data_IF_329904171263
#
_entry.id   IF_329904171263
#
_cell.length_a   1.000
_cell.length_b   1.000
_cell.length_c   1.000
_cell.angle_alpha   90.00
_cell.angle_beta   90.00
_cell.angle_gamma   90.00
#
_symmetry.space_group_name_H-M   'P 1'
#
loop_
_entity.id
_entity.type
_entity.pdbx_description
1 polymer ?
#
# COMPACT_ATOMS: atom_id res chain seq x y z
N UNK A 1 -26.48 0.21 5.29
CA UNK A 1 -26.00 0.81 4.41
C UNK A 1 -25.86 -0.13 3.41
N UNK A 2 -26.21 0.51 1.90
CA UNK A 2 -25.84 -0.08 0.72
C UNK A 2 -24.27 -0.14 0.55
N UNK A 3 -24.15 -1.81 0.87
CA UNK A 3 -22.70 -2.70 0.42
C UNK A 3 -22.76 -2.52 -0.89
N UNK A 4 -21.57 -2.11 -1.60
CA UNK A 4 -21.02 -2.72 -2.91
C UNK A 4 -20.48 -4.56 -3.42
N UNK A 5 -21.24 -5.38 -3.02
CA UNK A 5 -21.09 -6.31 -3.78
C UNK A 5 -20.17 -6.69 -4.86
N UNK A 6 -19.70 -6.42 -5.45
CA UNK A 6 -18.68 -6.51 -6.51
C UNK A 6 -16.90 -7.27 -6.39
N UNK A 7 -17.55 -8.27 -6.52
CA UNK A 7 -16.17 -8.68 -6.91
C UNK A 7 -15.19 -9.22 -8.08
N UNK A 8 -14.48 -8.32 -8.26
CA UNK A 8 -14.03 -8.81 -9.57
C UNK A 8 -13.87 -9.89 -10.83
N UNK A 9 -14.15 -10.22 -11.60
CA UNK A 9 -14.54 -11.53 -12.83
C UNK A 9 -12.98 -11.73 -12.76
N UNK A 10 -12.19 -12.86 -12.54
CA UNK A 10 -10.78 -13.64 -12.84
C UNK A 10 -10.60 -12.97 -14.75
N UNK A 11 -11.83 -13.38 -15.63
CA UNK A 11 -11.42 -12.93 -16.90
C UNK A 11 -11.16 -11.46 -17.20
N UNK A 12 -12.22 -10.24 -16.88
CA UNK A 12 -12.13 -9.11 -16.60
C UNK A 12 -10.56 -8.45 -16.25
N UNK A 13 -10.32 -9.17 -15.17
CA UNK A 13 -8.68 -8.89 -14.42
C UNK A 13 -7.77 -9.00 -15.76
N UNK A 14 -7.40 -10.53 -15.50
CA UNK A 14 -6.69 -11.13 -17.29
C UNK A 14 -6.89 -10.43 -18.40
N UNK A 15 -8.24 -10.09 -18.73
CA UNK A 15 -8.47 -9.10 -20.25
C UNK A 15 -8.55 -8.54 -19.83
N UNK A 16 -8.76 -7.20 -18.77
CA UNK A 16 -8.14 -5.55 -18.50
C UNK A 16 -6.55 -5.57 -18.62
N UNK A 17 -5.65 -6.50 -18.06
CA UNK A 17 -4.09 -6.08 -18.27
C UNK A 17 -3.83 -6.55 -19.59
N UNK A 18 -4.73 -7.39 -20.49
CA UNK A 18 -3.91 -7.08 -21.95
C UNK A 18 -4.41 -5.89 -22.67
N UNK A 19 -5.97 -5.63 -22.29
CA UNK A 19 -6.26 -4.96 -23.62
C UNK A 19 -6.21 -3.51 -23.36
N UNK A 20 -6.15 -3.07 -21.81
CA UNK A 20 -6.37 -1.61 -21.76
C UNK A 20 -4.77 -1.04 -22.33
N UNK A 21 -3.70 -1.57 -21.89
CA UNK A 21 -2.62 -1.02 -22.56
C UNK A 21 -2.50 -1.50 -23.66
N UNK A 22 -2.74 -2.30 -24.86
CA UNK A 22 -3.03 -2.18 -26.26
C UNK A 22 -3.74 -1.16 -26.81
N UNK A 23 -4.65 -0.68 -26.38
CA UNK A 23 -5.95 0.07 -26.89
C UNK A 23 -5.12 1.89 -26.17
N UNK A 24 -4.75 1.66 -25.10
CA UNK A 24 -4.11 2.64 -24.52
C UNK A 24 -2.05 3.53 -25.36
N UNK A 25 -1.76 2.67 -26.13
CA UNK A 25 -0.73 2.72 -27.28
C UNK A 25 -1.27 2.77 -28.33
N UNK A 26 -1.74 2.19 -28.64
CA UNK A 26 -3.15 2.28 -30.23
C UNK A 26 -3.50 3.94 -29.61
N UNK A 27 -4.13 4.02 -28.87
CA UNK A 27 -4.36 6.01 -28.98
C UNK A 27 -3.22 6.90 -28.73
N UNK A 28 -2.47 6.25 -27.91
CA UNK A 28 -0.93 7.45 -27.54
C UNK A 28 -0.28 7.17 -29.20
N UNK A 29 -0.20 6.75 -30.02
CA UNK A 29 -0.05 6.33 -30.98
C UNK A 29 -0.48 7.15 -32.49
N UNK A 30 -1.83 7.81 -31.86
CA UNK A 30 -2.58 8.48 -33.11
C UNK A 30 -1.68 10.11 -32.90
N UNK A 31 -1.22 10.41 -33.67
CA UNK A 31 -0.58 12.02 -34.01
C UNK A 31 -1.67 12.92 -33.61
N UNK A 32 -1.33 13.49 -32.01
CA UNK A 32 -2.16 14.25 -31.47
C UNK A 32 -1.60 15.82 -32.00
N UNK A 33 -2.39 16.69 -32.98
CA UNK A 33 -2.30 18.31 -33.31
C UNK A 33 -1.48 18.77 -32.05
N UNK A 34 -0.59 19.46 -32.61
CA UNK A 34 0.26 20.21 -31.72
C UNK A 34 -0.62 21.99 -31.74
N UNK A 35 -1.34 21.43 -30.35
CA UNK A 35 -1.73 22.73 -29.56
C UNK A 35 -1.93 22.22 -28.21
N UNK A 36 -1.04 22.64 -26.95
CA UNK A 36 -1.13 22.73 -25.67
C UNK A 36 -2.13 23.36 -25.26
N UNK A 37 -3.43 23.14 -25.40
CA UNK A 37 -4.54 24.30 -24.95
C UNK A 37 -5.09 23.68 -23.48
N UNK A 38 -5.04 24.28 -22.43
CA UNK A 38 -5.41 24.10 -20.96
C UNK A 38 -7.12 23.93 -21.74
N UNK A 39 -7.96 22.67 -21.84
CA UNK A 39 -8.99 22.41 -22.14
C UNK A 39 -9.92 22.68 -20.25
N UNK A 40 -11.64 22.73 -20.59
CA UNK A 40 -12.09 22.91 -19.93
C UNK A 40 -12.51 21.74 -19.25
N UNK A 41 -12.73 20.39 -20.10
CA UNK A 41 -12.79 19.10 -19.57
C UNK A 41 -11.59 18.47 -18.92
N UNK A 42 -10.37 18.74 -19.10
CA UNK A 42 -9.27 18.82 -18.45
C UNK A 42 -8.96 19.23 -17.06
N UNK A 43 -9.40 20.55 -16.52
CA UNK A 43 -9.47 21.50 -16.01
C UNK A 43 -10.76 20.79 -14.74
N UNK A 44 -12.11 20.31 -15.29
CA UNK A 44 -13.15 19.19 -14.36
C UNK A 44 -12.69 18.10 -13.82
N UNK A 45 -11.78 17.22 -14.83
CA UNK A 45 -10.99 15.72 -14.53
C UNK A 45 -10.07 16.41 -13.43
N UNK A 46 -9.35 17.47 -13.77
CA UNK A 46 -8.14 17.51 -12.49
C UNK A 46 -8.71 18.01 -10.96
N UNK A 47 -10.45 18.30 -11.22
CA UNK A 47 -11.00 18.66 -9.95
C UNK A 47 -11.71 17.65 -9.44
N UNK A 48 -11.99 16.70 -10.43
CA UNK A 48 -12.70 15.36 -9.19
C UNK A 48 -11.74 14.55 -9.34
N UNK A 49 -10.23 14.49 -9.38
CA UNK A 49 -9.39 13.15 -9.18
C UNK A 49 -8.48 13.98 -8.20
N UNK A 50 -7.91 15.48 -8.29
CA UNK A 50 -6.69 15.82 -7.38
C UNK A 50 -7.05 16.95 -7.02
N UNK A 51 -8.68 17.58 -6.61
CA UNK A 51 -9.51 18.75 -6.35
C UNK A 51 -9.67 18.96 -4.80
N UNK A 52 -9.21 18.28 -4.22
CA UNK A 52 -9.07 17.79 -2.50
C UNK A 52 -7.42 18.72 -2.19
N UNK A 53 -6.48 18.28 -2.94
CA UNK A 53 -5.45 18.91 -2.84
C UNK A 53 -4.96 19.72 -3.69
N UNK A 54 -5.83 20.53 -4.11
CA UNK A 54 -6.00 22.30 -5.01
C UNK A 54 -5.29 21.71 -6.61
N UNK A 55 -4.62 20.83 -7.25
CA UNK A 55 -4.55 20.72 -8.22
C UNK A 55 -4.65 21.24 -9.42
N UNK A 56 -6.49 21.48 -9.29
CA UNK A 56 -6.96 21.78 -10.79
C UNK A 56 -6.76 23.58 -11.03
N UNK A 57 -6.48 24.10 -9.33
CA UNK A 57 -6.23 25.68 -9.16
C UNK A 57 -4.76 26.13 -9.84
N UNK A 58 -3.74 24.70 -9.46
CA UNK A 58 -2.40 24.68 -9.53
C UNK A 58 -2.46 24.59 -10.86
N UNK A 59 -2.75 23.65 -11.65
CA UNK A 59 -3.16 23.81 -13.24
C UNK A 59 -3.36 24.58 -14.24
N UNK A 60 -4.57 25.55 -13.66
CA UNK A 60 -4.18 26.92 -14.22
C UNK A 60 -3.49 28.10 -13.63
N UNK A 61 -2.23 27.47 -13.10
CA UNK A 61 -1.60 28.81 -12.58
C UNK A 61 -2.03 29.78 -11.54
N UNK A 62 -2.94 29.04 -10.93
CA UNK A 62 -3.72 30.00 -9.54
C UNK A 62 -2.78 29.24 -8.24
N UNK A 63 -2.24 29.98 -7.70
CA UNK A 63 -1.03 29.53 -6.30
C UNK A 63 -1.76 29.30 -5.43
N UNK A 64 -3.62 30.21 -5.40
CA UNK A 64 -4.47 29.75 -3.74
C UNK A 64 -4.70 28.17 -3.79
N UNK A 65 -4.20 27.60 -4.72
CA UNK A 65 -4.15 25.79 -4.58
C UNK A 65 -3.65 25.27 -3.73
N UNK A 66 -2.23 25.91 -3.11
CA UNK A 66 -1.38 25.74 -1.95
C UNK A 66 -2.36 25.63 -1.04
N UNK A 67 -3.37 26.71 -0.56
CA UNK A 67 -4.41 26.48 1.11
C UNK A 67 -4.95 25.16 1.43
N UNK A 68 -5.08 24.54 0.21
CA UNK A 68 -5.44 22.94 0.02
C UNK A 68 -4.21 22.35 0.96
N UNK A 69 -3.44 22.01 0.96
CA UNK A 69 -2.26 22.12 1.79
C UNK A 69 -2.44 21.58 3.32
N UNK A 70 -2.40 22.43 3.74
CA UNK A 70 -2.38 22.42 5.07
C UNK A 70 -3.61 21.95 5.62
N UNK A 71 -4.78 22.44 5.03
CA UNK A 71 -6.00 22.03 5.50
C UNK A 71 -6.31 20.33 5.00
N UNK A 72 -5.01 19.73 4.59
CA UNK A 72 -5.06 18.41 3.96
C UNK A 72 -4.41 18.35 5.31
N UNK A 73 -2.94 18.65 5.09
CA UNK A 73 -2.38 18.03 6.19
C UNK A 73 -2.95 18.09 7.98
N UNK A 74 -3.87 18.66 7.79
CA UNK A 74 -4.37 18.69 8.92
C UNK A 74 -5.44 17.66 9.15
N UNK A 75 -5.79 17.25 8.15
CA UNK A 75 -7.06 16.26 8.29
C UNK A 75 -6.03 14.79 8.64
N UNK A 76 -5.11 14.43 7.64
CA UNK A 76 -4.26 13.59 8.15
C UNK A 76 -3.39 13.59 9.59
N UNK A 77 -3.03 14.74 9.93
CA UNK A 77 -2.71 14.56 11.12
C UNK A 77 -3.74 14.65 12.56
N UNK A 78 -4.93 15.09 12.25
CA UNK A 78 -5.86 15.13 13.18
C UNK A 78 -6.27 13.33 13.13
N UNK A 79 -6.55 13.10 11.75
CA UNK A 79 -6.57 11.23 11.90
C UNK A 79 -6.20 10.67 12.54
N UNK A 80 -4.74 10.68 12.47
CA UNK A 80 -3.54 10.16 13.39
C UNK A 80 -3.57 9.99 15.02
N UNK A 81 -3.92 11.60 15.22
CA UNK A 81 -4.35 11.71 16.44
C UNK A 81 -5.32 11.56 17.08
N UNK A 82 -6.35 11.18 15.83
CA UNK A 82 -7.59 10.37 16.92
C UNK A 82 -7.36 8.90 16.66
N UNK A 83 -6.68 8.39 15.73
CA UNK A 83 -6.09 6.89 15.80
C UNK A 83 -5.73 6.37 17.66
N UNK A 84 -4.48 7.18 17.83
CA UNK A 84 -3.92 7.11 18.99
C UNK A 84 -5.12 7.20 20.34
N UNK A 85 -5.87 8.23 20.34
CA UNK A 85 -6.70 8.27 21.17
C UNK A 85 -7.73 7.36 21.48
N UNK A 86 -8.12 6.89 20.30
CA UNK A 86 -8.83 5.53 20.08
C UNK A 86 -8.30 4.37 20.84
N UNK A 87 -7.31 4.03 20.56
CA UNK A 87 -6.47 2.78 21.02
C UNK A 87 -6.04 3.36 22.32
N UNK A 88 -5.73 4.37 23.31
CA UNK A 88 -5.28 4.27 24.82
C UNK A 88 -6.98 4.46 25.18
N UNK A 89 -8.31 4.67 24.33
CA UNK A 89 -9.68 5.08 24.79
C UNK A 89 -10.04 3.40 25.12
N UNK A 90 -9.73 2.51 24.36
CA UNK A 90 -10.08 1.29 24.20
C UNK A 90 -8.78 0.69 25.19
N UNK A 91 -8.39 0.56 25.58
CA UNK A 91 -7.05 -0.08 26.33
C UNK A 91 -7.53 0.38 27.76
N UNK A 92 -7.69 1.87 28.27
CA UNK A 92 -8.45 2.11 29.70
C UNK A 92 -9.79 1.56 29.79
N UNK A 93 -10.76 1.73 28.79
CA UNK A 93 -11.99 0.89 29.18
C UNK A 93 -11.74 -0.30 29.14
N UNK A 94 -11.15 -1.22 28.51
CA UNK A 94 -10.57 -2.81 28.39
C UNK A 94 -10.48 -2.81 29.58
N UNK A 95 -9.30 -2.23 30.73
CA UNK A 95 -9.11 -2.28 31.99
C UNK A 95 -9.91 -2.18 32.75
N UNK A 96 -10.68 -0.93 32.95
CA UNK A 96 -11.64 -0.94 33.67
C UNK A 96 -12.82 -2.65 33.93
N UNK A 97 -13.47 -2.56 32.52
CA UNK A 97 -14.45 -3.74 32.17
C UNK A 97 -13.34 -4.85 32.92
N UNK A 98 -11.89 -4.82 32.87
CA UNK A 98 -10.93 -6.40 33.34
C UNK A 98 -11.17 -6.21 35.08
N UNK A 99 -11.26 -4.99 35.61
CA UNK A 99 -10.98 -4.40 36.80
C UNK A 99 -12.26 -4.99 37.62
N UNK A 100 -13.74 -4.73 36.99
CA UNK A 100 -14.79 -4.90 37.35
C UNK A 100 -15.44 -6.05 37.17
N UNK A 101 -15.28 -7.09 36.27
CA UNK A 101 -15.06 -8.03 36.20
C UNK A 101 -14.80 -9.00 37.39
N UNK A 102 -13.15 -8.68 37.89
CA UNK A 102 -12.52 -9.16 38.70
C UNK A 102 -12.80 -8.54 40.23
N UNK A 103 -13.60 -7.79 40.61
CA UNK A 103 -14.02 -7.13 41.72
C UNK A 103 -15.28 -8.12 41.85
N UNK A 104 -15.98 -7.97 40.96
CA UNK A 104 -17.63 -8.98 41.04
C UNK A 104 -17.18 -10.26 41.10
N UNK A 105 -16.16 -10.91 40.86
CA UNK A 105 -15.51 -12.35 40.85
C UNK A 105 -15.11 -12.67 42.32
N UNK A 106 -14.89 -11.67 42.66
CA UNK A 106 -13.93 -11.38 44.82
C UNK A 106 -15.26 -11.51 45.34
N UNK A 107 -15.98 -10.25 45.28
CA UNK A 107 -17.17 -9.98 46.11
C UNK A 107 -17.94 -11.39 46.44
N UNK A 108 -18.59 -12.46 45.07
CA UNK A 108 -19.30 -13.20 44.75
C UNK A 108 -18.12 -14.68 45.79
N UNK A 109 -16.90 -14.40 45.97
CA UNK A 109 -15.95 -15.28 47.09
C UNK A 109 -16.08 -14.68 48.41
N UNK A 110 -16.83 -13.76 48.65
CA UNK A 110 -16.60 -13.21 50.09
C UNK A 110 -17.94 -13.75 50.18
N UNK A 111 -19.39 -13.37 49.96
CA UNK A 111 -20.48 -14.03 50.19
C UNK A 111 -20.78 -15.39 50.22
N UNK A 112 -19.90 -15.99 49.63
CA UNK A 112 -19.54 -17.75 49.34
C UNK A 112 -19.14 -18.17 51.07
N UNK A 113 -17.62 -17.32 51.43
CA UNK A 113 -17.12 -17.57 52.61
C UNK A 113 -18.28 -17.29 53.76
N UNK A 114 -18.62 -15.92 53.83
CA UNK A 114 -19.40 -15.23 54.66
C UNK A 114 -20.54 -16.85 54.81
N UNK A 115 -21.25 -17.29 53.83
CA UNK A 115 -22.60 -18.26 54.06
C UNK A 115 -21.76 -19.66 54.90
N UNK A 116 -20.69 -19.51 54.24
CA UNK A 116 -20.01 -21.08 54.81
C UNK A 116 -18.98 -20.99 56.39
N UNK A 117 -18.91 -19.75 56.72
CA UNK A 117 -18.71 -19.52 58.64
C UNK A 117 -20.09 -19.75 59.18
N UNK A 118 -21.05 -18.67 58.63
CA UNK A 118 -22.84 -19.33 59.39
C UNK A 118 -23.09 -20.10 59.11
N UNK A 119 -22.78 -20.78 58.34
CA UNK A 119 -23.18 -22.89 58.58
C UNK A 119 -22.26 -23.52 59.50
N UNK A 120 -20.78 -23.08 59.16
CA UNK A 120 -19.91 -23.63 60.35
C UNK A 120 -20.21 -22.91 62.15
N UNK A 121 -20.55 -21.95 62.39
CA UNK A 121 -21.56 -21.59 63.22
C UNK A 121 -22.57 -22.30 63.70
N UNK A 122 -23.63 -22.74 62.99
CA UNK A 122 -24.67 -23.12 62.99
C UNK A 122 -24.17 -24.38 63.24
N UNK A 123 -23.47 -25.03 63.19
CA UNK A 123 -23.03 -26.27 63.43
C UNK A 123 -22.55 -26.72 64.50
N UNK A 124 -21.57 -25.70 65.09
CA UNK A 124 -20.84 -25.09 66.44
C UNK A 124 -22.39 -25.54 67.49
N UNK A 125 -23.08 -24.60 67.16
CA UNK A 125 -24.15 -24.60 67.91
C UNK A 125 -24.87 -25.55 68.16
N UNK A 126 -25.14 -26.76 67.27
CA UNK A 126 -25.84 -28.04 67.59
C UNK A 126 -24.65 -29.53 67.95
N UNK A 127 -23.40 -29.12 68.13
CA UNK A 127 -22.27 -29.94 68.72
C UNK A 127 -22.52 -30.42 70.58
N UNK A 128 -22.72 -31.39 70.77
CA UNK A 128 -22.64 -32.09 72.14
C UNK A 128 -21.66 -31.37 73.13
N UNK A 129 -21.86 -30.82 74.23
CA UNK A 129 -20.58 -30.59 75.01
C UNK A 129 -19.83 -31.06 75.30
N UNK A 130 -19.19 -31.99 74.97
CA UNK A 130 -18.25 -33.06 74.80
C UNK A 130 -17.16 -33.24 73.23
N UNK A 131 -17.38 -32.90 72.72
CA UNK A 131 -17.42 -33.44 71.13
C UNK A 131 -15.90 -32.15 70.86
N UNK A 132 -14.95 -32.02 71.54
CA UNK A 132 -14.31 -31.29 71.62
C UNK A 132 -13.65 -31.33 70.01
N UNK A 133 -13.47 -32.51 69.32
CA UNK A 133 -12.91 -32.51 67.85
C UNK A 133 -13.69 -32.30 67.06
N UNK A 134 -15.17 -32.03 67.12
CA UNK A 134 -15.63 -31.64 65.88
C UNK A 134 -15.54 -30.43 65.85
N UNK A 135 -15.59 -29.19 67.03
CA UNK A 135 -15.67 -27.86 67.65
C UNK A 135 -14.55 -27.47 67.33
N UNK A 136 -13.13 -27.96 67.47
CA UNK A 136 -11.32 -27.17 66.84
C UNK A 136 -11.54 -27.61 65.29
N UNK A 137 -12.43 -28.54 64.60
CA UNK A 137 -12.64 -28.89 62.97
C UNK A 137 -13.68 -27.51 61.97
N UNK A 138 -14.25 -27.28 62.69
CA UNK A 138 -15.38 -25.92 62.59
C UNK A 138 -15.07 -24.88 63.03
N UNK A 139 -13.79 -24.51 63.68
CA UNK A 139 -12.76 -23.25 64.40
C UNK A 139 -11.65 -23.01 63.40
N UNK A 140 -11.17 -24.48 62.76
CA UNK A 140 -10.26 -23.92 61.87
C UNK A 140 -10.84 -24.24 60.36
N UNK A 141 -11.89 -24.24 59.93
CA UNK A 141 -13.03 -24.39 58.82
C UNK A 141 -13.15 -22.42 58.92
N UNK A 142 -13.34 -22.28 59.61
CA UNK A 142 -14.02 -20.74 60.35
C UNK A 142 -12.79 -20.11 59.82
N UNK A 143 -11.66 -20.45 60.61
CA UNK A 143 -10.40 -19.17 60.62
C UNK A 143 -9.51 -19.27 58.63
N UNK A 144 -9.96 -20.27 58.16
CA UNK A 144 -9.63 -20.47 56.99
C UNK A 144 -10.47 -19.77 55.75
N UNK A 145 -11.72 -20.40 56.27
CA UNK A 145 -12.49 -18.95 55.46
C UNK A 145 -12.28 -17.37 55.41
N UNK A 146 -11.85 -17.15 56.90
CA UNK A 146 -11.66 -15.96 57.22
C UNK A 146 -10.31 -15.02 56.61
N UNK A 147 -9.34 -15.93 56.34
CA UNK A 147 -8.41 -15.74 55.56
C UNK A 147 -8.44 -15.19 54.08
N UNK A 148 -9.90 -16.43 53.16
CA UNK A 148 -10.04 -15.95 52.05
C UNK A 148 -10.83 -14.65 52.17
N UNK A 149 -11.48 -13.98 53.09
CA UNK A 149 -12.30 -13.12 52.94
C UNK A 149 -11.19 -11.56 53.23
N UNK A 150 -10.44 -12.02 53.89
CA UNK A 150 -9.77 -10.99 54.64
C UNK A 150 -8.66 -10.77 52.73
N UNK A 151 -7.88 -11.79 52.42
CA UNK A 151 -7.23 -11.65 51.09
C UNK A 151 -8.02 -11.10 49.77
N UNK A 152 -9.25 -11.73 50.10
CA UNK A 152 -10.60 -11.34 48.76
C UNK A 152 -10.82 -9.80 49.43
N UNK A 153 -11.13 -9.06 50.48
CA UNK A 153 -11.19 -7.75 50.80
C UNK A 153 -10.11 -6.88 50.19
N UNK A 154 -8.50 -7.24 50.21
CA UNK A 154 -7.33 -6.54 50.14
C UNK A 154 -7.32 -6.13 48.50
N UNK A 155 -7.57 -7.35 48.11
CA UNK A 155 -7.69 -7.53 46.41
C UNK A 155 -8.91 -6.54 45.92
N UNK A 156 -10.02 -6.52 46.60
CA UNK A 156 -11.21 -5.33 46.39
C UNK A 156 -10.65 -4.18 46.80
N UNK A 157 -9.96 -4.03 47.50
CA UNK A 157 -9.44 -2.44 48.14
C UNK A 157 -8.12 -1.89 46.89
N UNK A 158 -7.41 -3.03 46.87
CA UNK A 158 -5.89 -2.76 45.53
C UNK A 158 -7.14 -2.52 44.11
N UNK A 159 -7.92 -3.14 43.74
CA UNK A 159 -8.77 -3.23 42.80
C UNK A 159 -9.74 -1.43 42.89
N UNK A 160 -10.12 -1.01 43.37
CA UNK A 160 -10.91 -0.18 44.06
C UNK A 160 -9.66 1.29 44.03
N UNK A 161 -8.75 1.16 44.25
CA UNK A 161 -7.60 2.16 44.15
C UNK A 161 -7.12 2.09 42.73
N UNK A 162 -7.14 0.95 42.14
CA UNK A 162 -6.42 0.83 40.70
C UNK A 162 -7.39 1.62 39.32
N UNK A 163 -9.17 1.59 39.52
CA UNK A 163 -10.35 2.16 39.02
C UNK A 163 -10.15 3.66 39.33
N UNK A 164 -9.86 4.30 40.95
CA UNK A 164 -10.04 5.25 40.89
C UNK A 164 -9.36 5.94 40.33
N UNK A 165 -8.08 5.40 39.32
CA UNK A 165 -6.80 6.00 39.02
C UNK A 165 -6.95 5.99 37.04
N UNK A 166 -8.06 5.15 36.47
CA UNK A 166 -8.07 5.22 35.65
C UNK A 166 -9.18 5.75 34.93
N UNK A 167 -10.57 5.86 35.96
CA UNK A 167 -11.62 6.16 35.49
C UNK A 167 -11.25 7.59 35.48
N UNK A 168 -10.67 8.87 35.96
CA UNK A 168 -10.55 10.16 35.73
C UNK A 168 -10.26 9.89 33.60
N UNK A 169 -9.04 9.38 33.79
CA UNK A 169 -8.52 9.56 32.59
C UNK A 169 -8.87 9.34 31.84
N UNK A 170 -9.78 8.36 31.45
CA UNK A 170 -10.88 8.35 30.48
C UNK A 170 -11.89 8.91 29.77
N UNK A 171 -12.14 9.93 30.27
CA UNK A 171 -13.16 11.23 29.68
C UNK A 171 -12.15 12.32 29.08
N UNK A 172 -10.93 12.17 30.02
CA UNK A 172 -9.90 13.08 29.14
C UNK A 172 -9.42 12.62 27.69
N UNK A 173 -9.34 11.09 27.65
CA UNK A 173 -9.10 10.37 26.30
C UNK A 173 -9.88 11.00 25.98
N UNK A 174 -11.30 10.25 26.01
CA UNK A 174 -12.72 10.67 25.20
C UNK A 174 -12.74 12.49 24.65
N UNK A 175 -12.66 13.12 25.22
CA UNK A 175 -12.53 14.94 24.96
C UNK A 175 -11.25 15.10 23.90
N UNK A 176 -10.13 14.39 24.06
CA UNK A 176 -9.06 14.25 23.29
C UNK A 176 -9.52 13.75 21.59
N UNK A 177 -10.04 12.75 21.83
CA UNK A 177 -10.22 11.65 21.05
C UNK A 177 -11.23 12.61 19.98
N UNK A 178 -12.21 13.16 20.68
CA UNK A 178 -13.34 14.04 20.19
C UNK A 178 -13.68 15.31 19.32
N UNK A 179 -11.88 15.89 20.33
CA UNK A 179 -11.25 16.82 19.13
C UNK A 179 -10.69 17.02 18.27
N UNK A 180 -9.67 16.10 18.29
CA UNK A 180 -9.06 15.27 16.91
C UNK A 180 -10.31 14.86 15.58
N UNK A 181 -11.28 14.48 15.83
CA UNK A 181 -12.52 14.33 14.84
C UNK A 181 -12.71 15.12 14.64
N UNK A 182 -13.35 16.04 15.27
CA UNK A 182 -14.00 17.36 15.07
C UNK A 182 -12.77 18.18 14.00
N UNK A 183 -11.45 18.55 14.84
CA UNK A 183 -10.77 19.24 13.61
C UNK A 183 -10.03 18.35 12.18
N UNK A 184 -10.42 17.45 11.98
CA UNK A 184 -10.54 16.61 11.04
C UNK A 184 -12.01 16.84 10.38
N UNK A 185 -12.86 16.75 11.04
CA UNK A 185 -13.98 16.93 10.11
C UNK A 185 -14.70 18.14 9.08
N UNK A 186 -13.41 19.33 9.96
CA UNK A 186 -14.31 20.80 9.71
C UNK A 186 -12.87 21.15 8.61
N UNK A 187 -11.91 20.64 9.21
CA UNK A 187 -10.81 20.63 8.08
C UNK A 187 -11.09 19.85 6.27
N UNK A 188 -12.19 18.89 6.38
CA UNK A 188 -12.29 18.60 5.13
C UNK A 188 -14.02 18.93 4.59
N UNK A 189 -14.73 19.67 5.76
CA UNK A 189 -15.78 20.40 5.15
C UNK A 189 -14.98 21.40 4.55
N UNK A 190 -14.05 22.46 5.16
CA UNK A 190 -13.42 23.37 4.64
C UNK A 190 -12.88 23.17 3.11
N UNK A 191 -11.98 21.88 3.14
CA UNK A 191 -11.90 21.59 1.15
C UNK A 191 -12.57 21.26 0.55
N UNK A 192 -13.78 20.83 0.91
CA UNK A 192 -15.33 20.52 0.31
C UNK A 192 -16.19 22.05 0.15
N UNK A 193 -16.49 22.84 0.69
CA UNK A 193 -16.26 24.16 0.59
C UNK A 193 -15.97 25.08 -0.56
N UNK A 194 -14.70 24.98 -0.51
CA UNK A 194 -13.50 25.63 -1.76
C UNK A 194 -13.24 24.73 -3.11
N UNK A 195 -14.01 23.44 -2.90
CA UNK A 195 -13.95 23.00 -4.18
C UNK A 195 -15.57 23.10 -4.90
N UNK A 196 -16.26 23.25 -4.31
CA UNK A 196 -17.69 23.65 -4.55
C UNK A 196 -17.49 24.77 -5.15
N UNK A 197 -16.92 25.74 -4.64
CA UNK A 197 -16.67 27.22 -5.03
C UNK A 197 -15.58 27.09 -6.08
N UNK A 198 -15.05 26.55 -6.26
CA UNK A 198 -14.30 26.53 -7.35
C UNK A 198 -14.36 25.19 -8.62
N UNK A 199 -15.79 24.74 -8.53
CA UNK A 199 -16.90 24.16 -9.38
C UNK A 199 -17.17 25.52 -10.26
N UNK A 200 -17.67 26.50 -10.18
CA UNK A 200 -17.94 27.53 -10.05
C UNK A 200 -17.31 28.40 -10.97
N UNK A 201 -16.22 28.56 -10.24
CA UNK A 201 -15.29 29.69 -11.15
C UNK A 201 -14.24 29.54 -11.75
N UNK A 202 -14.52 27.90 -12.31
CA UNK A 202 -13.35 27.21 -13.22
C UNK A 202 -13.22 27.43 -14.53
N UNK A 203 -14.68 27.99 -15.13
CA UNK A 203 -14.21 28.60 -16.83
C UNK A 203 -13.83 30.27 -16.73
N UNK A 204 -14.05 30.82 -15.81
CA UNK A 204 -13.05 31.97 -15.30
C UNK A 204 -11.84 32.15 -15.36
N UNK A 205 -11.60 31.15 -14.95
CA UNK A 205 -10.10 30.85 -13.87
C UNK A 205 -9.61 29.98 -15.29
N UNK A 206 -9.91 29.05 -16.21
CA UNK A 206 -9.48 29.11 -17.37
C UNK A 206 -9.37 29.95 -18.12
N UNK A 207 -10.27 30.97 -18.46
CA UNK A 207 -10.21 32.26 -19.17
C UNK A 207 -8.78 32.70 -18.87
N UNK A 208 -9.13 33.30 -17.63
CA UNK A 208 -7.56 33.99 -17.23
C UNK A 208 -6.01 33.37 -17.42
N UNK A 209 -6.39 32.06 -17.27
CA UNK A 209 -5.46 31.49 -17.45
C UNK A 209 -4.40 31.06 -18.82
N UNK A 210 -5.62 30.65 -19.50
CA UNK A 210 -5.27 31.29 -22.11
C UNK A 210 -4.88 32.49 -21.84
N UNK A 211 -5.14 33.68 -21.22
CA UNK A 211 -5.02 34.84 -21.58
C UNK A 211 -3.34 35.17 -21.30
N UNK A 212 -3.14 34.69 -19.69
CA UNK A 212 -1.63 34.67 -19.33
C UNK A 212 -0.39 33.99 -20.14
N UNK A 213 -1.12 32.40 -20.76
CA UNK A 213 -0.49 31.59 -21.79
C UNK A 213 -0.32 32.39 -23.08
N UNK A 214 -1.26 33.23 -23.46
CA UNK A 214 -1.23 33.66 -24.51
C UNK A 214 0.11 35.15 -24.31
N UNK A 215 -0.12 35.51 -23.56
CA UNK A 215 0.99 36.63 -23.08
C UNK A 215 2.66 36.04 -22.85
N UNK A 216 2.52 35.11 -22.20
CA UNK A 216 4.23 34.25 -21.92
C UNK A 216 3.86 32.62 -22.67
N UNK A 217 4.38 32.99 -24.20
CA UNK A 217 4.59 31.44 -24.74
C UNK A 217 5.70 30.47 -24.45
N UNK A 218 6.53 31.44 -23.69
CA UNK A 218 7.90 30.11 -23.00
C UNK A 218 7.20 29.37 -21.95
N UNK A 219 6.26 30.20 -21.42
CA UNK A 219 6.07 29.77 -20.17
C UNK A 219 4.78 28.46 -20.18
N UNK A 220 4.09 27.96 -21.82
CA UNK A 220 3.33 26.68 -21.97
C UNK A 220 4.26 25.87 -21.57
N UNK A 221 3.79 24.64 -21.40
CA UNK A 221 4.54 23.66 -20.80
C UNK A 221 5.07 23.28 -22.10
N UNK A 222 6.74 23.46 -22.28
CA UNK A 222 7.37 22.93 -23.27
C UNK A 222 7.55 21.37 -23.22
N UNK A 223 6.90 20.71 -24.26
CA UNK A 223 6.84 19.75 -24.86
C UNK A 223 8.30 18.95 -24.09
N UNK A 224 8.61 18.16 -23.36
CA UNK A 224 10.33 17.93 -22.95
C UNK A 224 10.31 16.90 -24.26
N UNK A 225 10.64 17.10 -25.35
CA UNK A 225 10.83 16.07 -26.07
C UNK A 225 11.75 15.22 -25.27
N UNK A 226 11.35 13.94 -24.51
CA UNK A 226 11.52 12.96 -23.93
C UNK A 226 12.87 12.81 -24.83
N UNK A 227 13.96 12.33 -25.02
CA UNK A 227 15.05 11.95 -25.90
C UNK A 227 14.05 10.23 -25.81
N UNK A 228 13.24 9.71 -27.23
CA UNK A 228 12.79 8.57 -27.41
C UNK A 228 13.83 7.25 -27.28
N UNK A 229 13.73 6.85 -25.99
CA UNK A 229 14.50 5.33 -25.68
C UNK A 229 14.63 4.73 -27.22
N UNK A 230 13.83 4.51 -28.05
CA UNK A 230 14.83 4.36 -29.65
C UNK A 230 16.16 5.01 -29.79
N UNK A 231 16.73 5.67 -28.64
CA UNK A 231 18.40 5.90 -29.10
C UNK A 231 19.02 4.36 -28.79
N UNK A 232 18.52 3.87 -27.77
CA UNK A 232 19.19 2.05 -27.51
C UNK A 232 19.00 1.24 -28.22
N UNK A 233 18.18 1.52 -29.43
CA UNK A 233 17.82 0.13 -30.41
C UNK A 233 18.94 0.25 -31.38
N UNK A 234 19.62 -0.92 -31.51
CA UNK A 234 20.50 -1.51 -32.91
C UNK A 234 19.54 -1.44 -33.80
N UNK A 235 20.29 -1.71 -34.70
CA UNK A 235 20.34 -2.01 -36.50
C UNK A 235 20.02 -3.98 -36.46
N UNK A 236 19.16 -3.90 -37.48
CA UNK A 236 19.35 -5.73 -37.77
C UNK A 236 18.51 -6.39 -36.99
N UNK A 237 19.08 -7.44 -36.62
CA UNK A 237 18.51 -8.59 -35.69
C UNK A 237 18.84 -8.07 -34.22
N UNK A 238 19.95 -7.79 -33.69
CA UNK A 238 19.76 -6.99 -32.34
C UNK A 238 18.64 -6.11 -32.09
N UNK A 239 18.47 -5.13 -33.46
CA UNK A 239 17.31 -3.73 -33.30
C UNK A 239 16.44 -4.04 -33.16
N UNK A 240 15.53 -5.73 -33.35
CA UNK A 240 14.47 -6.44 -33.02
C UNK A 240 14.25 -6.65 -31.93
N UNK A 241 15.54 -7.49 -31.10
CA UNK A 241 14.94 -7.59 -29.54
C UNK A 241 14.85 -6.31 -28.87
N UNK A 242 15.84 -5.36 -29.71
CA UNK A 242 15.65 -3.89 -28.79
C UNK A 242 14.48 -3.55 -28.50
N UNK A 243 13.87 -3.67 -29.86
CA UNK A 243 12.51 -2.80 -30.24
C UNK A 243 11.24 -3.58 -29.16
N UNK A 244 11.93 -5.17 -29.49
CA UNK A 244 10.82 -5.65 -28.70
C UNK A 244 10.98 -5.55 -27.05
N UNK A 245 11.90 -5.61 -26.59
CA UNK A 245 12.27 -4.84 -25.49
C UNK A 245 11.36 -3.60 -24.88
N UNK A 246 11.59 -2.72 -25.83
CA UNK A 246 10.99 -0.91 -25.67
C UNK A 246 9.99 -1.34 -25.26
N UNK A 247 8.90 -2.12 -26.41
CA UNK A 247 7.33 -2.38 -26.81
C UNK A 247 7.10 -2.71 -25.29
N UNK A 248 7.52 -4.08 -25.10
CA UNK A 248 7.37 -4.88 -23.78
C UNK A 248 7.26 -4.04 -22.55
N UNK A 249 8.24 -3.00 -22.61
CA UNK A 249 8.30 -1.64 -21.08
C UNK A 249 7.53 -0.82 -21.32
N UNK A 250 7.46 0.02 -22.76
CA UNK A 250 5.73 0.50 -22.72
C UNK A 250 4.37 0.16 -22.50
N UNK A 251 4.27 -1.39 -22.90
CA UNK A 251 3.10 -1.89 -22.63
C UNK A 251 3.24 -2.43 -21.79
N UNK A 252 3.84 -3.23 -19.89
CA UNK A 252 3.50 -2.82 -19.00
C UNK A 252 3.57 -1.78 -18.23
N UNK A 253 4.59 -0.81 -18.25
CA UNK A 253 4.14 0.84 -17.46
C UNK A 253 2.60 1.46 -17.64
N UNK A 254 2.04 1.05 -19.10
CA UNK A 254 0.65 1.22 -18.78
C UNK A 254 -0.19 0.41 -17.74
N UNK A 255 0.19 -0.58 -17.13
CA UNK A 255 -0.41 -1.41 -16.18
C UNK A 255 -0.54 -0.64 -14.96
N UNK A 256 0.57 0.53 -14.48
CA UNK A 256 0.77 1.56 -13.65
C UNK A 256 -0.28 2.50 -13.40
N UNK A 257 -1.11 2.32 -14.73
CA UNK A 257 -2.46 3.38 -15.09
C UNK A 257 -3.47 2.75 -14.18
N UNK A 258 -3.91 1.56 -14.79
CA UNK A 258 -4.76 0.32 -14.09
C UNK A 258 -4.75 0.69 -12.44
N UNK A 259 -3.50 0.74 -11.74
CA UNK A 259 -3.67 0.69 -10.35
C UNK A 259 -4.22 2.09 -9.90
N UNK A 260 -3.89 2.93 -10.88
CA UNK A 260 -4.65 4.33 -10.07
C UNK A 260 -5.86 3.81 -9.85
N UNK A 261 -6.35 3.89 -11.18
CA UNK A 261 -7.99 3.85 -11.00
C UNK A 261 -8.30 2.52 -10.15
N UNK A 262 -8.30 1.54 -9.75
CA UNK A 262 -8.16 0.28 -9.11
C UNK A 262 -7.70 0.96 -7.35
N UNK A 263 -6.85 1.48 -7.43
CA UNK A 263 -7.10 2.50 -5.76
C UNK A 263 -7.82 3.60 -5.85
N UNK A 264 -8.00 4.04 -6.29
CA UNK A 264 -8.60 4.92 -6.29
C UNK A 264 -10.60 4.49 -5.97
N UNK A 265 -10.72 3.68 -6.50
CA UNK A 265 -12.12 3.08 -6.51
C UNK A 265 -11.99 2.18 -4.95
N UNK A 266 -11.10 1.44 -4.98
CA UNK A 266 -10.65 1.13 -3.39
C UNK A 266 -11.08 1.94 -2.14
N UNK A 267 -10.65 3.08 -2.16
CA UNK A 267 -10.32 3.93 -1.66
C UNK A 267 -12.33 4.77 -1.06
N UNK A 268 -12.62 4.81 -2.58
CA UNK A 268 -14.16 5.49 -2.32
C UNK A 268 -15.13 4.08 -1.65
N UNK A 269 -14.96 3.00 -2.57
CA UNK A 269 -15.61 2.15 -1.56
C UNK A 269 -15.56 1.25 -0.04
N UNK A 270 -14.31 1.87 -0.03
CA UNK A 270 -13.94 1.56 1.86
C UNK A 270 -14.58 2.82 2.85
N UNK A 271 -14.36 4.15 2.07
CA UNK A 271 -14.63 5.32 2.86
C UNK A 271 -16.00 5.89 2.54
N UNK A 272 -16.70 5.26 1.43
CA UNK A 272 -17.75 5.99 1.21
C UNK A 272 -18.87 4.88 1.70
N UNK A 273 -18.73 3.48 1.14
CA UNK A 273 -19.66 2.74 1.08
C UNK A 273 -19.12 1.59 2.49
N UNK A 274 -18.53 1.66 3.07
CA UNK A 274 -17.65 1.00 4.23
C UNK A 274 -17.65 -0.35 3.77
N UNK A 275 -17.35 -0.81 2.20
CA UNK A 275 -17.21 -2.34 1.93
C UNK A 275 -16.16 -2.38 1.36
N UNK A 276 -14.86 -2.51 1.69
CA UNK A 276 -13.67 -2.51 1.36
C UNK A 276 -13.57 -4.05 0.29
N UNK A 277 -13.29 -4.08 -0.66
CA UNK A 277 -12.95 -5.02 -1.94
C UNK A 277 -11.91 -6.30 -1.23
N UNK A 278 -12.19 -7.81 -1.88
CA UNK A 278 -11.43 -8.52 -1.73
C UNK A 278 -10.59 -9.06 -2.63
N UNK A 279 -10.38 -8.27 -3.79
CA UNK A 279 -9.76 -8.34 -5.11
C UNK A 279 -8.98 -7.18 -4.92
N UNK A 280 -8.83 -5.95 -4.95
CA UNK A 280 -7.97 -4.64 -5.20
C UNK A 280 -6.63 -5.10 -4.53
N UNK A 281 -6.44 -5.20 -3.95
CA UNK A 281 -4.95 -5.60 -3.42
C UNK A 281 -4.40 -6.34 -3.91
N UNK A 282 -4.80 -7.69 -3.99
CA UNK A 282 -4.05 -8.39 -4.55
C UNK A 282 -3.91 -8.44 -5.94
N UNK A 283 -5.01 -8.23 -6.52
CA UNK A 283 -4.92 -7.76 -7.94
C UNK A 283 -3.61 -6.72 -8.28
N UNK A 284 -3.53 -5.85 -7.69
CA UNK A 284 -2.57 -5.11 -8.13
C UNK A 284 -1.07 -5.39 -7.18
N UNK A 285 -1.25 -6.30 -6.10
CA UNK A 285 0.01 -6.78 -5.83
C UNK A 285 0.86 -7.94 -7.01
N UNK A 286 -0.29 -8.87 -7.74
CA UNK A 286 0.75 -9.92 -8.57
C UNK A 286 0.58 -9.03 -10.14
N UNK A 287 -0.09 -7.67 -10.31
CA UNK A 287 0.26 -6.95 -11.28
C UNK A 287 1.89 -6.68 -11.40
N UNK A 288 1.93 -6.01 -10.12
CA UNK A 288 2.86 -5.38 -10.10
C UNK A 288 4.46 -6.20 -10.33
N UNK A 289 4.15 -7.02 -9.43
CA UNK A 289 5.17 -8.55 -9.63
C UNK A 289 5.44 -8.99 -11.37
N UNK A 290 4.33 -9.25 -11.90
CA UNK A 290 4.51 -9.43 -13.72
C UNK A 290 4.80 -8.29 -14.14
N UNK A 291 4.83 -6.99 -14.13
CA UNK A 291 5.32 -5.63 -14.20
C UNK A 291 6.97 -5.71 -14.13
N UNK A 292 7.17 -6.06 -13.15
CA UNK A 292 8.61 -6.15 -12.59
C UNK A 292 9.39 -7.11 -13.65
N UNK A 293 8.96 -8.54 -13.96
CA UNK A 293 9.55 -9.38 -14.58
C UNK A 293 9.95 -8.47 -16.19
N UNK A 294 8.75 -8.21 -16.79
CA UNK A 294 8.47 -8.67 -17.89
C UNK A 294 9.67 -7.00 -18.36
N UNK A 295 9.47 -5.88 -17.54
CA UNK A 295 10.52 -4.80 -17.25
C UNK A 295 11.81 -4.38 -17.21
N UNK A 296 12.29 -5.94 -16.51
CA UNK A 296 13.50 -6.53 -16.12
C UNK A 296 14.15 -6.12 -17.98
N UNK A 297 14.28 -6.28 -19.17
CA UNK A 297 14.63 -6.79 -20.37
C UNK A 297 14.33 -4.98 -20.84
N UNK A 298 13.25 -3.90 -20.55
CA UNK A 298 13.56 -2.54 -20.70
C UNK A 298 14.52 -2.26 -20.00
N UNK A 299 14.83 -2.52 -18.63
CA UNK A 299 15.51 -1.81 -17.43
C UNK A 299 17.25 -2.37 -17.88
N UNK A 300 17.38 -2.87 -19.02
CA UNK A 300 18.53 -3.04 -19.12
C UNK A 300 18.98 -3.21 -20.25
N UNK A 301 17.69 -3.00 -21.26
CA UNK A 301 18.02 -1.96 -22.59
C UNK A 301 18.19 -0.38 -22.65
N UNK A 302 17.95 0.08 -21.25
CA UNK A 302 18.07 1.61 -21.61
C UNK A 302 19.22 1.92 -20.32
N UNK A 303 19.66 0.76 -19.81
CA UNK A 303 21.28 0.52 -18.73
C UNK A 303 20.52 1.22 -17.44
N UNK A 304 19.21 1.28 -17.26
CA UNK A 304 18.78 1.52 -15.73
C UNK A 304 18.58 0.76 -14.58
N UNK A 305 19.22 -0.47 -14.88
CA UNK A 305 19.73 -1.25 -13.67
C UNK A 305 20.75 -0.80 -12.75
N UNK A 306 20.46 -0.86 -11.40
CA UNK A 306 21.93 -0.34 -10.73
C UNK A 306 23.01 -0.98 -11.04
N UNK A 307 23.65 -0.36 -12.04
CA UNK A 307 25.22 -1.49 -11.36
C UNK A 307 26.02 -0.43 -10.64
N UNK A 308 27.17 -1.61 -9.78
CA UNK A 308 28.18 -1.05 -8.76
C UNK A 308 29.25 -0.76 -9.65
N UNK A 309 29.25 0.70 -10.11
CA UNK A 309 30.48 0.97 -11.18
C UNK A 309 31.74 1.98 -10.61
N UNK A 310 32.20 1.52 -9.16
CA UNK A 310 33.00 1.95 -9.01
C UNK A 310 34.24 1.60 -9.15
N UNK A 311 34.82 0.37 -9.52
CA UNK A 311 35.67 -0.40 -10.38
C UNK A 311 35.85 0.22 -11.64
N UNK A 312 34.17 0.56 -12.45
CA UNK A 312 33.69 0.04 -14.10
C UNK A 312 33.85 1.51 -14.36
N UNK A 313 33.99 2.91 -14.03
CA UNK A 313 33.83 4.35 -14.35
C UNK A 313 35.67 4.03 -14.92
N UNK A 314 36.69 3.60 -14.33
CA UNK A 314 37.88 4.45 -15.07
C UNK A 314 38.43 3.68 -16.36
N UNK A 315 37.49 2.00 -16.79
CA UNK A 315 38.07 1.44 -17.86
C UNK A 315 37.58 1.82 -19.07
N UNK A 316 38.46 1.68 -20.10
CA UNK A 316 38.67 2.03 -21.62
C UNK A 316 37.24 1.15 -22.37
N UNK A 317 36.41 1.99 -23.22
CA UNK A 317 35.42 1.41 -23.43
C UNK A 317 35.49 -0.28 -23.80
N UNK A 318 36.99 -0.51 -24.43
CA UNK A 318 37.04 -2.36 -24.54
C UNK A 318 37.11 -2.96 -23.84
N UNK A 319 37.86 -2.10 -22.58
CA UNK A 319 37.71 -2.94 -21.01
C UNK A 319 36.77 -3.18 -20.68
N UNK A 320 35.50 -1.86 -20.53
CA UNK A 320 34.24 -2.69 -20.43
C UNK A 320 33.48 -3.39 -20.74
N UNK A 321 33.91 -3.59 -22.62
CA UNK A 321 33.12 -4.81 -23.28
C UNK A 321 33.81 -5.89 -22.55
N UNK A 322 34.81 -5.84 -22.62
CA UNK A 322 35.39 -7.15 -22.31
C UNK A 322 35.10 -8.21 -20.79
N UNK A 323 34.89 -7.12 -20.02
CA UNK A 323 34.12 -7.38 -18.53
C UNK A 323 32.91 -7.86 -18.67
N UNK A 324 32.13 -6.93 -19.56
CA UNK A 324 30.69 -7.44 -19.71
C UNK A 324 30.40 -8.40 -20.89
N UNK A 325 31.25 -9.05 -21.18
CA UNK A 325 31.43 -10.19 -21.78
C UNK A 325 31.86 -11.73 -20.71
N UNK A 326 32.97 -11.23 -20.16
CA UNK A 326 32.90 -12.31 -19.31
C UNK A 326 32.16 -12.37 -17.98
N UNK A 327 31.14 -11.40 -17.54
CA UNK A 327 30.23 -11.26 -16.90
C UNK A 327 28.94 -11.95 -17.09
N UNK A 328 28.89 -11.82 -18.23
CA UNK A 328 27.50 -12.17 -19.23
C UNK A 328 27.01 -13.66 -18.57
N UNK A 329 28.28 -13.97 -19.02
CA UNK A 329 27.75 -15.89 -18.24
C UNK A 329 27.49 -15.81 -17.03
N UNK A 330 28.15 -15.53 -16.10
CA UNK A 330 26.62 -15.32 -15.10
C UNK A 330 25.67 -15.25 -15.31
N UNK A 331 25.43 -14.10 -16.19
CA UNK A 331 23.86 -13.61 -16.39
C UNK A 331 23.53 -14.62 -17.11
N UNK A 332 23.73 -15.31 -18.11
CA UNK A 332 23.13 -16.35 -18.87
C UNK A 332 22.51 -17.54 -17.86
N UNK A 333 23.38 -17.70 -16.87
CA UNK A 333 23.45 -18.45 -16.06
C UNK A 333 21.77 -18.47 -15.38
N UNK A 334 22.37 -17.23 -14.51
CA UNK A 334 20.86 -16.73 -13.93
C UNK A 334 19.37 -16.67 -14.38
N UNK A 335 19.34 -15.75 -15.62
CA UNK A 335 18.57 -15.90 -16.91
C UNK A 335 18.15 -16.90 -17.27
N UNK A 336 18.63 -18.39 -17.55
CA UNK A 336 18.27 -19.55 -18.18
C UNK A 336 17.93 -20.07 -16.78
N UNK A 337 18.12 -19.83 -15.85
CA UNK A 337 17.64 -20.95 -14.64
C UNK A 337 16.12 -20.03 -13.91
N UNK A 338 16.26 -19.09 -14.38
CA UNK A 338 14.88 -18.51 -14.19
C UNK A 338 13.59 -19.05 -15.25
N UNK A 339 14.23 -18.86 -16.65
CA UNK A 339 13.44 -19.49 -17.58
C UNK A 339 12.81 -20.97 -17.28
N UNK A 340 14.05 -22.08 -16.43
CA UNK A 340 13.71 -22.98 -16.09
C UNK A 340 12.88 -23.37 -14.72
N UNK A 341 13.23 -22.52 -13.59
CA UNK A 341 12.15 -22.43 -12.64
C UNK A 341 11.15 -22.24 -13.26
N UNK A 342 11.18 -21.06 -13.24
CA UNK A 342 9.66 -20.39 -14.27
C UNK A 342 8.69 -21.49 -15.11
N UNK A 343 9.14 -22.37 -15.84
CA UNK A 343 8.66 -23.58 -16.59
C UNK A 343 8.41 -24.57 -15.55
N UNK A 344 9.14 -25.28 -14.36
CA UNK A 344 8.85 -25.97 -13.60
C UNK A 344 7.43 -25.51 -12.46
N UNK A 345 7.56 -24.35 -12.64
CA UNK A 345 6.56 -23.62 -11.80
C UNK A 345 4.89 -23.17 -12.48
N UNK A 346 5.47 -22.84 -13.31
CA UNK A 346 3.52 -22.78 -14.27
C UNK A 346 3.19 -23.84 -14.51
N UNK A 347 4.00 -25.47 -15.07
CA UNK A 347 3.53 -26.46 -15.31
C UNK A 347 3.00 -26.80 -14.17
N UNK A 348 3.75 -26.84 -12.94
CA UNK A 348 3.13 -27.29 -11.45
C UNK A 348 2.04 -26.69 -10.98
N UNK A 349 1.90 -25.06 -11.49
CA UNK A 349 0.53 -24.62 -11.20
C UNK A 349 -0.62 -24.97 -11.70
N UNK A 350 -0.09 -25.07 -13.39
CA UNK A 350 -1.57 -25.21 -14.22
C UNK A 350 -1.54 -26.77 -13.86
N UNK A 351 -0.93 -27.69 -13.60
CA UNK A 351 -1.36 -29.18 -13.36
C UNK A 351 -2.08 -28.95 -11.86
N UNK A 352 -1.72 -28.67 -11.00
CA UNK A 352 -2.37 -28.44 -9.45
C UNK A 352 -3.52 -27.79 -9.92
N UNK A 353 -4.18 -26.76 -10.93
CA UNK A 353 -5.32 -25.93 -10.48
C UNK A 353 -5.07 -24.83 -9.43
N UNK A 354 -3.94 -24.52 -9.31
CA UNK A 354 -3.53 -23.69 -8.33
C UNK A 354 -3.99 -22.27 -8.12
N UNK A 355 -4.82 -21.64 -6.70
CA UNK A 355 -5.70 -20.18 -6.67
C UNK A 355 -4.95 -20.01 -5.29
N UNK A 356 -5.07 -18.81 -5.41
CA UNK A 356 -4.69 -17.59 -4.15
C UNK A 356 -5.54 -18.47 -2.97
N UNK A 357 -4.46 -17.92 -1.79
CA UNK A 357 -5.13 -18.65 -0.45
C UNK A 357 -6.34 -17.24 0.07
N UNK A 358 -6.24 -16.09 -0.61
CA UNK A 358 -6.96 -15.53 -0.23
C UNK A 358 -8.56 -15.56 -0.82
N UNK A 359 -9.31 -14.45 -0.51
CA UNK A 359 -11.20 -14.72 -0.21
C UNK A 359 -11.59 -14.91 -2.44
N UNK A 360 -10.22 -13.80 -2.88
CA UNK A 360 -10.52 -14.00 -4.55
C UNK A 360 -10.13 -14.82 -5.19
N UNK A 361 -9.58 -15.75 -4.34
CA UNK A 361 -9.04 -17.14 -4.95
C UNK A 361 -8.62 -17.22 -6.94
N UNK A 362 -7.72 -15.80 -6.94
CA UNK A 362 -7.77 -15.82 -8.67
C UNK A 362 -6.51 -16.65 -9.26
N UNK A 363 -6.07 -17.44 -9.71
CA UNK A 363 -5.59 -18.46 -11.07
C UNK A 363 -4.11 -17.75 -10.77
N UNK A 364 -3.21 -18.22 -10.29
CA UNK A 364 -1.83 -18.48 -10.05
C UNK A 364 -0.81 -18.55 -11.59
N UNK A 365 -1.49 -19.58 -12.19
CA UNK A 365 -0.64 -20.13 -13.72
C UNK A 365 -0.51 -18.83 -14.57
N UNK A 366 -1.12 -17.44 -14.58
CA UNK A 366 -0.75 -16.82 -15.54
C UNK A 366 0.31 -16.08 -14.99
N UNK A 367 0.66 -15.67 -13.53
CA UNK A 367 1.35 -14.98 -12.85
C UNK A 367 3.00 -15.72 -13.29
N UNK A 368 3.21 -17.05 -12.87
CA UNK A 368 4.11 -17.97 -13.08
C UNK A 368 4.74 -17.92 -14.43
N UNK A 369 3.60 -17.83 -15.64
CA UNK A 369 4.03 -17.58 -17.03
C UNK A 369 4.38 -16.12 -17.37
N UNK A 370 4.41 -15.25 -16.86
CA UNK A 370 4.75 -13.91 -16.86
C UNK A 370 6.58 -14.27 -16.47
N UNK A 371 6.73 -15.05 -15.42
CA UNK A 371 8.61 -15.54 -15.06
C UNK A 371 9.18 -16.47 -16.37
N UNK A 372 8.48 -16.85 -16.91
CA UNK A 372 9.01 -17.43 -18.15
C UNK A 372 9.37 -16.24 -19.80
N UNK A 373 7.88 -15.66 -19.24
CA UNK A 373 7.95 -14.87 -20.28
C UNK A 373 8.93 -13.17 -20.17
N UNK A 374 9.05 -12.68 -19.02
CA UNK A 374 10.12 -12.05 -18.35
C UNK A 374 11.46 -12.31 -18.56
N UNK A 375 11.25 -13.62 -17.98
CA UNK A 375 13.09 -14.27 -18.18
C UNK A 375 13.93 -14.65 -19.92
N UNK A 376 12.72 -15.10 -20.73
CA UNK A 376 13.03 -15.15 -22.31
C UNK A 376 13.57 -13.49 -22.72
N UNK A 377 12.75 -12.84 -22.18
CA UNK A 377 12.85 -10.95 -22.47
C UNK A 377 14.41 -10.90 -22.32
N UNK A 378 14.91 -11.06 -20.86
CA UNK A 378 15.91 -11.03 -19.95
C UNK A 378 16.98 -11.64 -20.93
N UNK A 379 16.55 -13.10 -21.53
CA UNK A 379 17.86 -13.37 -21.95
C UNK A 379 17.83 -13.09 -23.89
N UNK A 380 16.76 -12.73 -24.06
CA UNK A 380 16.79 -11.89 -25.13
C UNK A 380 17.79 -11.02 -25.26
N UNK A 381 17.90 -9.89 -24.66
CA UNK A 381 18.01 -8.66 -24.36
C UNK A 381 19.43 -9.08 -23.85
N UNK A 382 19.87 -9.73 -23.20
CA UNK A 382 21.26 -10.25 -23.07
C UNK A 382 22.60 -10.83 -23.65
N UNK A 383 21.37 -11.12 -24.97
CA UNK A 383 21.99 -11.79 -26.28
C UNK A 383 22.61 -10.31 -27.04
N UNK A 384 21.33 -9.65 -27.03
CA UNK A 384 21.40 -8.41 -27.53
C UNK A 384 22.76 -7.09 -27.45
N UNK A 385 23.25 -7.16 -25.96
CA UNK A 385 23.91 -6.59 -25.49
C UNK A 385 25.76 -7.37 -25.50
N UNK A 386 25.26 -8.57 -25.44
CA UNK A 386 26.03 -9.96 -26.08
C UNK A 386 27.33 -9.46 -27.17
N UNK A 387 26.10 -9.20 -28.33
CA UNK A 387 26.57 -9.04 -29.41
C UNK A 387 27.31 -7.34 -29.39
N UNK A 388 26.68 -6.62 -28.59
CA UNK A 388 26.89 -5.26 -29.20
C UNK A 388 28.62 -5.19 -28.66
N UNK A 389 29.11 -5.55 -27.04
CA UNK A 389 30.04 -5.83 -26.52
C UNK A 389 30.85 -6.61 -27.16
N UNK A 390 30.59 -7.85 -28.09
CA UNK A 390 31.46 -8.70 -28.74
C UNK A 390 32.15 -8.08 -30.12
N UNK A 391 31.15 -7.28 -30.81
CA UNK A 391 31.40 -6.52 -31.85
C UNK A 391 32.23 -5.62 -31.55
N UNK A 392 32.09 -4.60 -30.39
CA UNK A 392 33.11 -3.96 -29.73
C UNK A 392 34.44 -4.18 -29.58
N UNK A 393 34.90 -5.69 -28.96
CA UNK A 393 36.15 -5.92 -28.98
C UNK A 393 37.05 -6.40 -30.21
N UNK A 394 35.65 -7.10 -30.86
CA UNK A 394 36.78 -7.86 -32.24
C UNK A 394 36.47 -6.60 -33.55
N UNK A 395 35.44 -6.25 -33.38
CA UNK A 395 35.70 -4.85 -34.62
C UNK A 395 36.47 -3.74 -34.77
N UNK A 396 37.68 -3.45 -34.64
CA UNK A 396 38.44 -2.12 -34.71
C UNK A 396 37.68 -1.09 -35.13
N UNK A 397 37.25 -0.43 -33.72
CA UNK A 397 36.69 1.09 -34.56
C UNK A 397 38.02 2.10 -35.24
N UNK A 398 37.58 2.71 -36.16
CA UNK A 398 38.56 3.24 -37.11
C UNK A 398 38.33 5.02 -36.38
N UNK A 399 37.47 5.00 -35.35
CA UNK A 399 37.17 6.60 -35.33
C UNK A 399 37.96 6.81 -33.79
N UNK A 400 38.10 6.23 -33.02
CA UNK A 400 39.10 6.74 -31.88
C UNK A 400 40.49 7.54 -31.59
N UNK A 401 40.62 7.26 -32.90
CA UNK A 401 41.62 8.07 -33.29
C UNK A 401 42.13 9.98 -33.77
N UNK A 402 40.87 10.24 -33.50
CA UNK A 402 40.70 11.74 -33.96
C UNK A 402 39.85 12.41 -32.75
N UNK A 403 40.01 12.59 -31.63
CA UNK A 403 39.37 13.45 -30.81
C UNK A 403 40.03 13.22 -29.12
N UNK A 404 41.58 13.62 -29.16
CA UNK A 404 41.97 13.81 -27.38
C UNK A 404 41.52 15.78 -27.63
#
# INVERSE_FOLDING_TARGET
>A
MPSIDFVLPHWLYWGGLIAFPLIAMYLARQKQPLRGSRTLGIAYFIWVVGGLFGFHRLYLKNKWGLLYWPLFALILFGSSMQREARVEYSDATGALIGIENATKRSVKRVTKSEAAIEKANVKIAELAADDARGKDRLERTIKKETDRIDSANEKITSMAAERAEIEPTVGEIAGRRDQWSNVSYYAFLAIVAFMLVDLVLMPRMLKKAKAYLAAHPDDQVERVVMDEDSQFVGTGFVGLIDRMSLYMGEFVALWSVIAVFVYYYEVIVRYVFNSPTNWAHEGMFLMFGMQYLIAGAYAMLTESHVRVDIFYANYSPRGKAIIDLLTSVFFFIFAGTLVWTGWIFARDSIGQSEVSFTEWGIQYWPVKITIIIGGVLLVLQGVSHFIKDATLVFVPNKEAKNGS
#
